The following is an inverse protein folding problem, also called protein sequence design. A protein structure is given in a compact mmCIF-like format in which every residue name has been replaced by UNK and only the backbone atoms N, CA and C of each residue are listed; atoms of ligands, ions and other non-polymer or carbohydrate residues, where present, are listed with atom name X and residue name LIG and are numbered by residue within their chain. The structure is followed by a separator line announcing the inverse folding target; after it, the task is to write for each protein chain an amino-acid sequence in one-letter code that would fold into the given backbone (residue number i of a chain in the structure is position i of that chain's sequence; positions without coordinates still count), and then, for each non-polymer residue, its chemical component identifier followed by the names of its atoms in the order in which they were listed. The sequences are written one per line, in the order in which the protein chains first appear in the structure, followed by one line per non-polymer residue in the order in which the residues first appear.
data_IF_982454322024
#
_entry.id   IF_982454322024
#
_cell.length_a   1.000
_cell.length_b   1.000
_cell.length_c   1.000
_cell.angle_alpha   90.00
_cell.angle_beta   90.00
_cell.angle_gamma   90.00
#
_symmetry.space_group_name_H-M   'P 1'
#
loop_
_entity.id
_entity.type
_entity.pdbx_description
1 polymer ?
#
# COMPACT_ATOMS: atom_id res chain seq x y z
N UNK A 1 -22.85 -6.15 -47.66
CA UNK A 1 -21.59 -7.02 -46.49
C UNK A 1 -21.29 -6.03 -45.90
N UNK A 2 -21.63 -4.99 -44.55
CA UNK A 2 -20.58 -4.48 -44.05
C UNK A 2 -20.03 -5.45 -42.88
N UNK A 3 -18.58 -5.22 -43.10
CA UNK A 3 -17.57 -6.12 -42.46
C UNK A 3 -17.26 -4.73 -41.38
N UNK A 4 -18.13 -5.54 -40.22
CA UNK A 4 -17.42 -4.40 -39.06
C UNK A 4 -16.13 -4.65 -38.68
N UNK A 5 -15.37 -4.01 -38.96
CA UNK A 5 -13.98 -3.85 -38.30
C UNK A 5 -14.43 -3.13 -37.17
N UNK A 6 -14.30 -4.71 -36.39
CA UNK A 6 -14.14 -4.27 -34.55
C UNK A 6 -12.60 -4.19 -34.60
N UNK A 7 -12.24 -2.35 -34.19
CA UNK A 7 -11.28 -2.02 -33.62
C UNK A 7 -11.02 -2.51 -32.27
N UNK A 8 -10.64 -3.50 -32.50
CA UNK A 8 -9.75 -3.93 -30.86
C UNK A 8 -9.08 -2.77 -30.05
N UNK A 9 -9.70 -1.97 -29.42
CA UNK A 9 -9.42 -0.77 -29.20
C UNK A 9 -7.99 -1.48 -28.05
N UNK A 10 -6.47 -1.25 -29.03
CA UNK A 10 -5.46 -1.70 -28.73
C UNK A 10 -4.86 -1.11 -27.49
N UNK A 11 -5.19 -1.21 -26.36
CA UNK A 11 -4.54 -0.66 -25.37
C UNK A 11 -2.97 -0.52 -24.92
N UNK A 12 -2.61 0.30 -24.72
CA UNK A 12 -1.13 0.86 -24.69
C UNK A 12 -0.78 1.12 -22.90
N UNK A 13 0.02 0.35 -22.47
CA UNK A 13 -0.13 0.15 -21.16
C UNK A 13 1.66 -0.24 -20.61
N UNK A 14 2.12 0.78 -19.53
CA UNK A 14 3.85 1.22 -19.36
C UNK A 14 3.36 -0.07 -18.13
N UNK A 15 4.69 -0.30 -17.85
CA UNK A 15 5.27 -1.26 -16.63
C UNK A 15 6.40 -0.63 -16.25
N UNK A 16 6.65 -0.33 -15.10
CA UNK A 16 7.94 0.09 -14.04
C UNK A 16 7.87 -0.06 -12.64
N UNK A 17 9.34 -0.92 -12.48
CA UNK A 17 9.65 -1.47 -11.46
C UNK A 17 10.33 -0.48 -10.76
N UNK A 18 9.68 0.67 -10.24
CA UNK A 18 10.20 2.05 -9.56
C UNK A 18 10.85 1.45 -7.86
N UNK A 19 12.19 1.34 -8.05
CA UNK A 19 13.20 0.97 -6.94
C UNK A 19 13.73 2.56 -6.64
N UNK A 20 13.40 2.80 -5.43
CA UNK A 20 14.02 3.94 -4.91
C UNK A 20 15.06 4.35 -5.14
N UNK A 21 15.88 3.71 -6.29
CA UNK A 21 17.59 4.37 -6.22
C UNK A 21 17.49 4.34 -8.07
N UNK A 22 15.61 4.22 -8.52
CA UNK A 22 16.03 4.44 -10.07
C UNK A 22 15.72 5.82 -10.16
N UNK A 23 17.03 6.17 -11.14
CA UNK A 23 16.89 7.95 -11.24
C UNK A 23 15.94 8.34 -12.54
N UNK A 24 15.92 7.65 -13.42
CA UNK A 24 14.90 7.41 -14.78
C UNK A 24 13.18 7.44 -14.63
N UNK A 25 12.91 7.36 -12.94
CA UNK A 25 11.62 6.93 -13.24
C UNK A 25 10.94 8.57 -13.84
N UNK A 26 11.15 9.53 -13.78
CA UNK A 26 10.50 10.45 -14.40
C UNK A 26 10.75 10.45 -16.06
N UNK A 27 11.71 10.18 -16.35
CA UNK A 27 11.94 10.22 -17.97
C UNK A 27 11.03 9.35 -18.40
N UNK A 28 10.84 8.22 -18.00
CA UNK A 28 10.42 6.71 -18.48
C UNK A 28 8.58 7.17 -18.43
N UNK A 29 7.77 7.98 -17.56
CA UNK A 29 6.70 8.29 -17.34
C UNK A 29 6.21 8.96 -18.13
N UNK A 30 7.41 10.02 -18.12
CA UNK A 30 7.18 11.11 -19.42
C UNK A 30 7.02 10.48 -20.81
N UNK A 31 7.74 9.64 -21.02
CA UNK A 31 7.81 8.83 -22.47
C UNK A 31 6.66 7.92 -22.61
N UNK A 32 6.29 7.18 -21.55
CA UNK A 32 4.68 6.34 -21.64
C UNK A 32 3.59 7.34 -22.16
N UNK A 33 3.96 8.12 -21.15
CA UNK A 33 2.29 9.31 -21.49
C UNK A 33 2.61 9.90 -23.23
N UNK A 34 3.71 9.95 -23.44
CA UNK A 34 3.93 10.72 -24.66
C UNK A 34 3.78 9.61 -25.84
N UNK A 35 4.23 8.95 -25.42
CA UNK A 35 4.07 7.16 -26.49
C UNK A 35 2.32 6.87 -26.61
N UNK A 36 1.25 7.34 -25.63
CA UNK A 36 0.20 7.43 -24.93
C UNK A 36 -0.24 5.96 -24.64
N UNK A 37 0.39 5.85 -23.30
CA UNK A 37 -0.10 4.54 -22.56
C UNK A 37 -1.31 5.31 -21.94
N UNK A 38 -2.44 4.69 -22.25
CA UNK A 38 -3.51 4.91 -21.00
C UNK A 38 -2.97 4.49 -19.82
N UNK A 39 -2.47 3.75 -18.99
CA UNK A 39 -2.17 3.47 -18.23
C UNK A 39 -0.63 2.96 -17.41
N UNK A 40 0.01 3.07 -16.58
CA UNK A 40 1.29 3.43 -16.23
C UNK A 40 1.04 2.05 -14.91
N UNK A 41 2.15 0.93 -15.02
CA UNK A 41 1.84 0.42 -13.49
C UNK A 41 3.19 0.48 -13.13
N UNK A 42 2.59 1.14 -11.87
CA UNK A 42 4.66 0.90 -11.07
C UNK A 42 4.65 -0.03 -9.46
N UNK A 43 5.72 -0.54 -9.82
CA UNK A 43 5.65 -1.67 -8.75
C UNK A 43 7.29 -1.34 -7.85
N UNK A 44 6.87 -0.76 -6.61
CA UNK A 44 7.96 -0.36 -5.09
C UNK A 44 8.93 -1.39 -4.88
N UNK A 45 10.04 -1.25 -4.62
CA UNK A 45 11.06 -2.31 -3.60
C UNK A 45 10.63 -3.23 -3.19
N UNK A 46 9.62 -3.04 -2.38
CA UNK A 46 9.01 -4.38 -1.33
C UNK A 46 8.46 -5.32 -2.09
N UNK A 47 8.10 -4.92 -3.19
CA UNK A 47 7.21 -6.02 -4.20
C UNK A 47 8.30 -6.90 -5.40
N UNK A 48 9.68 -6.65 -5.14
CA UNK A 48 10.33 -6.63 -6.13
C UNK A 48 10.65 -8.20 -5.88
N UNK A 49 10.43 -9.03 -5.39
CA UNK A 49 10.24 -10.39 -4.81
C UNK A 49 8.60 -11.01 -5.45
N UNK A 50 7.52 -10.63 -5.34
CA UNK A 50 6.81 -11.08 -5.55
C UNK A 50 5.96 -10.50 -6.74
N UNK A 51 6.18 -9.25 -7.06
CA UNK A 51 5.96 -8.44 -8.07
C UNK A 51 4.44 -8.83 -8.54
N UNK A 52 3.65 -8.43 -7.93
CA UNK A 52 1.77 -8.25 -7.51
C UNK A 52 1.11 -8.06 -9.05
N UNK A 53 1.77 -6.59 -9.25
CA UNK A 53 1.15 -5.72 -10.27
C UNK A 53 1.68 -6.62 -11.66
N UNK A 54 2.80 -6.15 -11.55
CA UNK A 54 3.19 -6.75 -12.95
C UNK A 54 2.53 -8.29 -13.40
N UNK A 55 1.97 -9.72 -12.32
CA UNK A 55 1.29 -10.41 -12.21
C UNK A 55 -0.01 -10.71 -12.68
N UNK A 56 -0.98 -8.95 -12.29
CA UNK A 56 -2.00 -8.83 -12.35
C UNK A 56 -1.82 -7.99 -13.86
N UNK A 57 -0.99 -7.16 -14.28
CA UNK A 57 -0.96 -7.13 -15.51
C UNK A 57 -0.90 -8.12 -16.43
N UNK A 58 0.00 -8.76 -15.90
CA UNK A 58 0.07 -10.61 -17.13
C UNK A 58 -1.19 -10.95 -17.49
N UNK A 59 -1.99 -10.97 -16.62
CA UNK A 59 -3.39 -11.32 -16.47
C UNK A 59 -4.59 -10.47 -17.69
N UNK A 60 -4.06 -9.04 -17.43
CA UNK A 60 -5.24 -8.55 -17.86
C UNK A 60 -4.48 -8.17 -19.37
N UNK A 61 -3.78 -8.31 -19.78
CA UNK A 61 -3.75 -8.18 -21.16
C UNK A 61 -4.20 -8.78 -22.08
N UNK A 62 -4.61 -8.56 -23.31
CA UNK A 62 -5.13 -8.87 -24.11
C UNK A 62 -4.41 -9.05 -25.55
N UNK A 63 -5.20 -9.46 -26.27
CA UNK A 63 -4.13 -9.46 -27.80
C UNK A 63 -4.81 -8.16 -28.49
N UNK A 64 -3.04 -8.16 -28.88
CA UNK A 64 -3.07 -6.86 -29.79
C UNK A 64 -2.37 -5.76 -29.19
N UNK A 65 -2.28 -5.99 -27.34
CA UNK A 65 -2.38 -4.75 -26.63
C UNK A 65 -0.79 -4.13 -26.74
N UNK A 66 -0.68 -3.38 -26.36
CA UNK A 66 1.25 -2.89 -26.62
C UNK A 66 1.44 -2.51 -24.89
N UNK A 67 2.55 -3.49 -24.99
CA UNK A 67 2.95 -3.26 -23.06
C UNK A 67 4.95 -2.29 -23.75
N UNK A 68 4.74 -1.30 -22.83
CA UNK A 68 6.23 -0.32 -22.68
C UNK A 68 6.72 -0.77 -21.48
N UNK A 69 7.77 -1.60 -21.40
CA UNK A 69 8.87 -1.37 -20.00
C UNK A 69 9.76 -0.62 -20.38
N UNK A 70 9.90 -0.32 -18.89
CA UNK A 70 11.85 0.69 -18.73
C UNK A 70 12.96 -0.15 -19.84
N UNK A 71 13.31 -1.38 -18.89
CA UNK A 71 14.30 -2.33 -19.66
C UNK A 71 13.88 -3.73 -18.97
N UNK A 72 14.56 -4.72 -19.94
CA UNK A 72 14.10 -6.20 -20.01
C UNK A 72 14.06 -6.11 -17.96
N UNK A 73 15.52 -5.79 -18.37
CA UNK A 73 15.75 -6.28 -16.20
C UNK A 73 14.73 -5.67 -15.64
N UNK A 74 14.15 -4.44 -15.66
CA UNK A 74 13.60 -3.88 -15.15
C UNK A 74 12.02 -5.16 -14.74
N UNK A 75 11.88 -5.17 -15.74
CA UNK A 75 10.38 -6.43 -15.77
C UNK A 75 10.98 -7.45 -15.26
N UNK A 76 11.51 -8.25 -16.02
CA UNK A 76 11.87 -9.95 -16.02
C UNK A 76 12.50 -10.05 -15.43
N UNK A 77 13.11 -11.46 -14.90
CA UNK A 77 13.69 -11.72 -13.58
C UNK A 77 14.74 -13.15 -13.54
N UNK A 78 14.85 -13.04 -15.07
CA UNK A 78 15.86 -14.22 -15.29
C UNK A 78 15.42 -14.72 -17.06
N UNK A 79 16.49 -15.99 -17.60
CA UNK A 79 16.10 -16.36 -19.06
C UNK A 79 14.87 -17.08 -19.27
N UNK A 80 14.22 -17.68 -18.22
CA UNK A 80 13.45 -18.71 -18.29
C UNK A 80 11.86 -17.81 -18.16
N UNK A 81 11.84 -16.61 -17.56
CA UNK A 81 10.48 -16.01 -17.06
C UNK A 81 10.75 -15.00 -18.66
N UNK A 82 12.20 -14.83 -19.12
CA UNK A 82 12.30 -13.83 -20.52
C UNK A 82 11.39 -14.78 -21.78
N UNK A 83 12.13 -16.47 -21.83
CA UNK A 83 11.51 -17.24 -23.04
C UNK A 83 9.81 -17.31 -22.48
N UNK A 84 9.12 -17.33 -21.29
CA UNK A 84 8.05 -17.66 -21.30
C UNK A 84 6.76 -16.15 -21.43
N UNK A 85 7.48 -15.37 -21.25
CA UNK A 85 7.26 -13.97 -21.29
C UNK A 85 7.19 -13.52 -23.21
N UNK A 86 8.30 -14.09 -23.54
CA UNK A 86 8.27 -13.67 -24.67
C UNK A 86 7.04 -14.93 -25.87
N UNK A 87 7.14 -16.01 -25.35
CA UNK A 87 5.84 -16.85 -26.27
C UNK A 87 4.74 -16.19 -25.72
N UNK A 88 4.25 -15.74 -24.39
CA UNK A 88 2.94 -15.67 -24.08
C UNK A 88 2.54 -13.72 -24.92
N UNK A 89 3.40 -13.55 -25.20
CA UNK A 89 3.63 -12.15 -26.04
C UNK A 89 2.90 -12.54 -27.39
N UNK A 90 4.36 -13.62 -28.10
CA UNK A 90 3.75 -13.93 -29.52
C UNK A 90 2.53 -14.51 -29.49
N UNK A 91 1.65 -15.82 -28.45
CA UNK A 91 0.77 -16.17 -28.65
C UNK A 91 -0.66 -15.04 -28.47
N UNK A 92 -0.16 -14.29 -27.59
CA UNK A 92 -1.58 -13.12 -27.91
C UNK A 92 -1.24 -11.85 -28.73
N UNK A 93 -0.19 -12.26 -29.26
CA UNK A 93 0.08 -11.05 -30.47
C UNK A 93 0.47 -9.30 -29.64
N UNK A 94 1.49 -9.33 -28.82
CA UNK A 94 1.32 -8.15 -27.99
C UNK A 94 2.55 -7.25 -28.71
N UNK A 95 2.56 -6.49 -28.74
CA UNK A 95 3.91 -5.58 -29.17
C UNK A 95 4.45 -5.23 -27.95
N UNK A 96 5.75 -5.56 -27.70
CA UNK A 96 6.68 -5.62 -26.88
C UNK A 96 7.91 -3.49 -26.90
N UNK A 97 7.78 -3.11 -26.29
CA UNK A 97 8.41 -2.02 -26.26
C UNK A 97 9.15 -1.58 -24.56
N UNK A 98 10.74 -2.02 -25.13
CA UNK A 98 11.89 -1.57 -24.03
C UNK A 98 12.52 -0.34 -24.25
N UNK A 99 12.26 0.90 -23.44
CA UNK A 99 12.87 2.07 -23.95
C UNK A 99 14.03 2.15 -23.55
N UNK A 100 14.65 1.62 -22.72
CA UNK A 100 16.50 1.73 -21.98
C UNK A 100 17.17 0.90 -23.46
N UNK A 101 16.65 -0.87 -23.70
CA UNK A 101 17.30 -1.54 -24.48
C UNK A 101 16.88 -0.79 -26.10
N UNK A 102 16.13 -0.25 -26.24
CA UNK A 102 15.75 0.40 -27.51
C UNK A 102 15.17 -0.51 -28.16
N UNK A 103 14.37 -1.64 -27.70
CA UNK A 103 13.81 -2.86 -28.31
C UNK A 103 12.18 -2.91 -28.77
N UNK A 104 12.15 -2.60 -29.72
CA UNK A 104 10.34 -3.05 -30.40
C UNK A 104 10.28 -4.09 -31.46
N UNK A 105 9.31 -4.81 -30.64
CA UNK A 105 8.83 -6.22 -31.10
C UNK A 105 8.07 -5.99 -32.56
N UNK A 106 7.72 -5.02 -33.11
CA UNK A 106 7.62 -4.01 -34.67
C UNK A 106 8.55 -3.63 -35.52
N UNK A 107 9.88 -3.44 -34.21
CA UNK A 107 10.60 -2.78 -35.36
C UNK A 107 10.34 -1.23 -35.74
N UNK A 108 8.99 -0.21 -35.01
CA UNK A 108 9.01 0.91 -35.50
C UNK A 108 9.44 2.15 -34.83
N UNK A 109 9.59 1.82 -33.77
CA UNK A 109 10.29 2.90 -32.85
C UNK A 109 11.93 3.12 -32.78
N UNK A 110 12.29 1.24 -32.44
CA UNK A 110 14.14 1.17 -33.17
C UNK A 110 14.59 0.80 -34.29
N UNK A 111 14.62 1.30 -35.03
CA UNK A 111 14.90 0.28 -36.28
C UNK A 111 16.21 0.24 -36.77
N UNK A 112 17.13 1.16 -36.12
CA UNK A 112 18.65 0.81 -35.83
C UNK A 112 19.33 -0.30 -34.84
N UNK A 113 18.21 -0.76 -34.04
CA UNK A 113 18.79 -1.80 -32.71
C UNK A 113 18.79 -3.12 -34.01
N UNK A 114 20.25 -3.25 -33.76
CA UNK A 114 20.86 -4.62 -34.63
C UNK A 114 20.30 -6.07 -33.58
N UNK A 115 20.61 -7.30 -34.38
CA UNK A 115 20.66 -8.02 -33.91
C UNK A 115 21.60 -8.55 -32.35
N UNK A 116 22.17 -8.19 -32.84
CA UNK A 116 23.64 -7.81 -31.70
C UNK A 116 23.55 -7.77 -30.42
N UNK A 117 22.52 -6.51 -30.62
CA UNK A 117 22.28 -5.28 -29.14
C UNK A 117 21.17 -6.50 -28.39
N UNK A 118 20.20 -7.15 -29.15
CA UNK A 118 19.66 -7.55 -28.88
C UNK A 118 19.93 -9.07 -27.76
N UNK A 119 21.21 -9.60 -28.34
CA UNK A 119 22.10 -11.13 -27.81
C UNK A 119 22.37 -10.29 -26.89
N UNK A 120 23.05 -8.85 -26.74
CA UNK A 120 24.36 -8.38 -25.80
C UNK A 120 23.36 -8.22 -24.39
N UNK A 121 21.65 -7.92 -24.89
CA UNK A 121 20.87 -7.48 -23.44
C UNK A 121 20.22 -8.80 -22.86
N UNK A 122 19.91 -9.78 -24.05
CA UNK A 122 19.50 -11.52 -23.56
C UNK A 122 20.84 -11.70 -22.11
N UNK A 123 22.37 -11.50 -22.79
CA UNK A 123 23.51 -12.01 -22.04
C UNK A 123 23.55 -11.33 -21.04
N UNK A 124 23.10 -9.98 -21.04
CA UNK A 124 23.32 -9.41 -19.38
C UNK A 124 22.52 -9.21 -18.62
N UNK A 125 20.84 -9.40 -18.98
CA UNK A 125 20.11 -9.69 -18.43
C UNK A 125 20.02 -10.14 -17.02
N UNK A 126 21.33 -11.56 -16.58
CA UNK A 126 21.05 -12.00 -15.32
C UNK A 126 21.88 -11.35 -14.53
N UNK A 127 22.81 -10.51 -14.61
CA UNK A 127 23.31 -9.72 -14.05
C UNK A 127 23.27 -8.36 -12.91
N UNK A 128 22.33 -8.10 -14.66
CA UNK A 128 21.65 -6.57 -14.37
C UNK A 128 20.32 -6.85 -12.98
N UNK A 129 19.49 -8.39 -13.41
CA UNK A 129 18.43 -8.42 -12.82
C UNK A 129 19.34 -9.02 -10.90
N UNK A 130 20.25 -9.53 -10.81
CA UNK A 130 20.77 -9.65 -9.68
C UNK A 130 21.32 -8.06 -9.02
N UNK A 131 22.03 -7.18 -9.96
CA UNK A 131 22.50 -6.03 -9.25
C UNK A 131 20.88 -5.82 -8.76
N UNK A 132 19.76 -5.26 -9.36
CA UNK A 132 18.56 -4.65 -9.18
C UNK A 132 17.65 -5.17 -7.94
N UNK A 133 18.16 -6.56 -7.56
CA UNK A 133 17.82 -7.15 -6.56
C UNK A 133 18.25 -7.00 -4.88
N UNK A 134 19.86 -6.79 -5.34
CA UNK A 134 20.62 -5.93 -4.50
C UNK A 134 20.45 -4.94 -4.11
N UNK A 135 20.03 -4.03 -4.43
CA UNK A 135 19.38 -2.75 -4.72
C UNK A 135 18.55 -2.95 -3.66
N UNK A 136 17.32 -3.39 -4.29
CA UNK A 136 15.89 -3.21 -3.66
C UNK A 136 16.13 -3.58 -2.18
N UNK A 137 17.01 -4.85 -1.92
CA UNK A 137 17.00 -5.71 -0.58
C UNK A 137 17.96 -4.74 0.05
N UNK A 138 18.69 -3.88 -0.03
CA UNK A 138 19.21 -2.73 1.04
C UNK A 138 18.07 -2.06 1.46
N UNK A 139 17.42 -1.47 0.32
CA UNK A 139 16.39 -0.16 1.08
C UNK A 139 15.58 -1.01 1.80
N UNK A 140 15.00 -1.78 1.49
CA UNK A 140 14.17 -2.98 2.36
C UNK A 140 14.79 -3.17 4.23
N UNK A 141 15.93 -3.44 3.80
CA UNK A 141 16.57 -3.99 5.27
C UNK A 141 17.05 -2.34 5.70
N UNK A 142 17.31 -1.68 5.33
CA UNK A 142 17.59 0.31 5.70
C UNK A 142 16.16 0.61 6.18
N UNK A 143 15.02 -0.10 5.85
CA UNK A 143 13.79 1.12 6.15
C UNK A 143 13.25 -0.25 7.53
N UNK A 144 13.38 -1.84 7.28
CA UNK A 144 13.35 -2.41 8.45
C UNK A 144 14.20 -2.31 9.52
N UNK A 145 15.88 -1.89 9.62
CA UNK A 145 16.55 -1.70 10.71
C UNK A 145 15.76 0.19 11.19
N UNK A 146 15.19 0.68 10.36
CA UNK A 146 14.84 2.09 10.76
C UNK A 146 13.26 2.17 11.19
N UNK A 147 12.39 1.19 11.17
CA UNK A 147 11.40 1.16 11.81
C UNK A 147 11.89 0.30 13.53
N UNK A 148 12.42 -0.57 13.20
CA UNK A 148 13.10 -1.30 14.31
C UNK A 148 13.61 -0.45 15.79
N UNK A 149 14.24 0.92 14.96
CA UNK A 149 14.48 1.52 15.69
C UNK A 149 13.78 2.71 16.22
N UNK A 150 12.91 2.69 15.80
CA UNK A 150 11.78 3.79 16.41
C UNK A 150 11.39 2.85 17.64
N UNK A 151 10.92 4.07 18.71
CA UNK A 151 10.69 3.38 20.16
C UNK A 151 9.22 3.04 19.95
N UNK A 152 9.14 1.44 20.44
CA UNK A 152 8.08 0.72 20.26
C UNK A 152 6.96 1.23 21.09
N UNK A 153 6.30 1.77 20.62
CA UNK A 153 4.74 2.51 21.50
C UNK A 153 4.30 1.22 22.06
N UNK A 154 4.14 0.38 23.13
CA UNK A 154 3.20 -0.70 23.02
C UNK A 154 1.94 -0.98 22.82
N UNK A 155 1.69 -1.85 22.09
CA UNK A 155 0.27 -2.21 21.55
C UNK A 155 -0.82 -2.18 22.37
N UNK A 156 -0.87 -2.22 23.89
CA UNK A 156 -1.43 -1.88 25.23
C UNK A 156 -1.90 -0.49 25.13
N UNK A 157 -0.90 0.66 25.06
CA UNK A 157 -0.75 1.77 24.85
C UNK A 157 -1.79 2.30 23.90
N UNK A 158 -1.41 2.46 22.43
CA UNK A 158 -1.88 2.83 21.51
C UNK A 158 -3.91 2.45 21.87
N UNK A 159 -4.02 0.88 21.92
CA UNK A 159 -5.03 0.39 22.76
C UNK A 159 -6.07 1.50 23.47
N UNK A 160 -5.04 1.36 24.30
CA UNK A 160 -5.87 2.54 25.91
C UNK A 160 -6.46 3.94 25.47
N UNK A 161 -5.00 4.60 24.69
CA UNK A 161 -5.15 5.92 23.64
C UNK A 161 -6.56 5.71 23.22
N UNK A 162 -6.43 4.96 21.82
CA UNK A 162 -7.75 4.66 21.55
C UNK A 162 -9.18 4.75 22.37
N UNK A 163 -9.09 3.60 23.22
CA UNK A 163 -9.99 3.49 23.98
C UNK A 163 -10.87 4.87 24.76
N UNK A 164 -9.61 5.78 25.49
CA UNK A 164 -9.82 6.86 26.00
C UNK A 164 -10.32 7.77 25.07
N UNK A 165 -9.77 7.82 24.03
CA UNK A 165 -10.65 8.72 22.96
C UNK A 165 -12.13 8.55 22.36
N UNK A 166 -12.60 7.40 22.28
CA UNK A 166 -13.73 6.46 22.02
C UNK A 166 -14.79 7.13 23.69
N UNK A 167 -13.99 7.03 24.41
CA UNK A 167 -14.89 7.68 25.77
C UNK A 167 -15.36 9.16 25.76
N UNK A 168 -14.19 9.97 25.39
CA UNK A 168 -14.82 11.30 25.16
C UNK A 168 -15.43 11.43 23.68
N UNK A 169 -15.48 11.12 22.93
CA UNK A 169 -16.05 11.23 21.68
C UNK A 169 -17.40 10.95 21.86
N UNK A 170 -17.77 9.61 22.57
CA UNK A 170 -19.09 9.39 22.83
C UNK A 170 -19.53 10.27 24.09
N UNK A 171 -19.31 10.71 24.94
CA UNK A 171 -19.65 11.54 26.08
C UNK A 171 -20.27 12.98 25.58
N UNK A 172 -19.08 13.53 24.47
CA UNK A 172 -19.40 14.91 23.92
C UNK A 172 -20.52 14.31 22.74
N UNK A 173 -20.67 13.24 22.48
CA UNK A 173 -22.21 13.15 21.43
C UNK A 173 -22.87 12.83 22.33
N UNK A 174 -23.12 12.96 23.82
CA UNK A 174 -24.46 12.87 24.76
C UNK A 174 -24.16 11.31 25.61
N UNK A 175 -24.10 10.77 24.78
CA UNK A 175 -24.25 8.88 25.65
C UNK A 175 -24.52 8.98 27.00
N UNK A 176 -25.09 8.24 27.34
CA UNK A 176 -25.36 7.78 28.82
C UNK A 176 -24.16 6.59 29.42
N UNK A 177 -23.36 7.10 30.36
CA UNK A 177 -22.21 6.62 30.63
C UNK A 177 -22.57 4.89 30.90
N UNK A 178 -23.57 4.42 30.91
CA UNK A 178 -23.51 3.03 30.58
C UNK A 178 -22.92 2.37 29.20
N UNK A 179 -23.83 2.98 27.74
CA UNK A 179 -23.41 2.40 27.07
C UNK A 179 -22.06 3.31 26.40
N UNK A 180 -21.18 3.84 26.87
CA UNK A 180 -19.78 4.71 26.92
C UNK A 180 -18.93 3.32 27.36
N UNK A 181 -19.09 2.87 29.03
CA UNK A 181 -18.81 1.78 29.47
C UNK A 181 -18.71 0.71 28.44
N UNK A 182 -19.66 0.57 28.09
CA UNK A 182 -19.99 -1.25 26.99
C UNK A 182 -19.09 -0.50 25.72
N UNK A 183 -19.42 0.38 25.40
CA UNK A 183 -18.64 0.56 23.73
C UNK A 183 -17.00 0.94 24.21
N UNK A 184 -16.47 1.47 25.06
CA UNK A 184 -14.97 1.44 25.49
C UNK A 184 -14.10 -0.06 26.01
N UNK A 185 -14.73 -0.70 26.30
CA UNK A 185 -14.23 -2.03 27.08
C UNK A 185 -13.74 -1.78 28.00
N UNK A 186 -13.72 -1.07 29.05
CA UNK A 186 -13.31 -0.62 30.11
C UNK A 186 -14.20 -1.81 31.36
N UNK A 187 -13.19 -2.46 32.43
CA UNK A 187 -13.50 -3.37 33.25
C UNK A 187 -14.57 -2.96 33.88
N UNK A 188 -14.99 -0.88 34.48
CA UNK A 188 -15.42 -0.40 35.16
C UNK A 188 -16.18 0.38 34.32
N UNK A 189 -17.11 1.08 35.34
CA UNK A 189 -17.76 2.51 34.92
C UNK A 189 -16.73 3.82 35.81
N UNK A 190 -16.48 3.76 36.71
CA UNK A 190 -15.39 4.15 37.16
C UNK A 190 -13.85 4.82 36.18
N UNK A 191 -13.82 3.63 35.73
CA UNK A 191 -12.68 3.74 34.24
C UNK A 191 -12.91 5.37 33.76
N UNK A 192 -14.38 4.87 33.15
CA UNK A 192 -15.00 6.10 32.15
C UNK A 192 -14.65 7.48 33.06
N UNK A 193 -15.67 7.60 34.57
CA UNK A 193 -15.08 8.98 35.18
C UNK A 193 -14.03 9.52 35.59
N UNK A 194 -12.86 8.15 35.49
CA UNK A 194 -11.56 8.78 35.65
C UNK A 194 -10.72 9.35 34.45
N UNK A 195 -11.44 8.78 32.66
CA UNK A 195 -10.84 9.70 31.95
C UNK A 195 -11.23 10.94 31.76
N UNK A 196 -12.59 10.81 31.75
CA UNK A 196 -13.34 12.06 32.27
C UNK A 196 -12.92 13.23 32.63
N UNK A 197 -12.57 12.43 34.20
CA UNK A 197 -11.80 13.99 34.97
C UNK A 197 -10.53 14.25 34.21
N UNK A 198 -9.66 13.34 33.76
CA UNK A 198 -8.44 13.55 33.82
C UNK A 198 -8.20 14.64 32.41
N UNK A 199 -8.98 14.69 31.62
CA UNK A 199 -9.15 15.67 30.18
C UNK A 199 -9.95 16.90 30.76
N UNK A 200 -10.06 16.78 32.29
CA UNK A 200 -11.25 18.04 32.60
C UNK A 200 -12.72 18.29 31.78
N UNK A 201 -13.25 17.44 31.45
CA UNK A 201 -14.28 17.17 31.29
C UNK A 201 -15.33 17.86 32.47
N UNK A 202 -16.34 18.25 32.51
CA UNK A 202 -17.31 18.41 33.33
C UNK A 202 -18.26 17.26 33.37
N UNK A 203 -18.59 16.49 34.86
CA UNK A 203 -19.32 15.54 34.16
C UNK A 203 -20.75 16.41 34.25
N UNK A 204 -21.77 15.93 33.74
CA UNK A 204 -23.38 16.62 33.70
C UNK A 204 -24.07 15.59 34.80
N UNK A 205 -23.72 16.01 36.17
CA UNK A 205 -24.29 15.54 37.37
C UNK A 205 -26.25 16.13 37.34
N UNK A 206 -26.88 15.02 36.87
CA UNK A 206 -27.64 15.42 37.30
C UNK A 206 -28.37 15.85 38.71
N UNK A 207 -29.79 16.45 39.45
CA UNK A 207 -29.60 17.05 40.86
C UNK A 207 -29.75 15.63 41.16
N UNK A 208 -29.52 14.52 41.49
CA UNK A 208 -29.98 13.16 42.02
C UNK A 208 -28.34 11.79 42.51
N UNK A 209 -27.26 12.63 41.91
CA UNK A 209 -26.07 11.59 41.74
C UNK A 209 -25.05 12.49 43.05
N UNK A 210 -25.50 12.60 44.60
CA UNK A 210 -24.09 12.60 45.27
C UNK A 210 -24.13 11.14 46.18
N UNK A 211 -23.24 11.15 46.59
CA UNK A 211 -22.95 9.79 47.22
C UNK A 211 -24.11 9.74 48.51
N UNK A 212 -24.68 8.83 48.56
CA UNK A 212 -25.59 8.96 49.35
C UNK A 212 -24.74 8.84 51.16
N UNK A 213 -24.82 9.36 52.09
CA UNK A 213 -24.10 9.72 52.94
C UNK A 213 -24.39 8.57 53.83
N UNK A 214 -24.40 7.28 53.98
CA UNK A 214 -24.39 6.11 55.13
C UNK A 214 -24.50 7.37 56.10
N UNK A 215 -26.08 7.51 56.88
CA UNK A 215 -26.88 7.59 57.98
C UNK A 215 -25.95 7.25 59.05
N UNK A 216 -25.20 7.66 60.06
CA UNK A 216 -24.45 7.08 61.33
C UNK A 216 -25.89 6.66 62.20
N UNK A 217 -25.76 5.68 62.16
CA UNK A 217 -26.79 5.29 63.88
C UNK A 217 -25.80 5.82 64.94
N UNK A 218 -25.87 6.74 65.04
CA UNK A 218 -25.37 7.47 66.56
C UNK A 218 -26.21 8.21 67.07
N UNK A 219 -27.76 8.57 67.36
CA UNK A 219 -28.33 9.60 67.87
C UNK A 219 -29.76 9.12 68.23
N UNK A 220 -29.63 8.07 68.70
CA UNK A 220 -31.40 7.63 69.43
C UNK A 220 -30.40 6.97 71.08
N UNK A 221 -29.83 7.93 71.73
CA UNK A 221 -30.00 7.93 73.68
C UNK A 221 -29.92 9.16 74.35
N UNK A 222 -30.93 9.72 74.53
CA UNK A 222 -31.13 11.25 75.46
C UNK A 222 -32.40 11.56 75.02
N UNK A 223 -33.53 11.09 76.11
CA UNK A 223 -34.34 12.28 77.08
C UNK A 223 -35.15 11.63 76.84
N UNK A 224 -35.34 11.06 78.70
CA UNK A 224 -35.75 10.40 79.22
C UNK A 224 -35.54 11.08 80.67
N UNK A 225 -35.66 12.36 81.21
CA UNK A 225 -36.47 12.61 82.64
C UNK A 225 -37.37 14.35 82.01
#
# INVERSE_FOLDING_TARGET
MIISQNLYNMAKIGYIMAISQYDKLKEDREWMNQFGCIRIVEECDENERNRPLWKQLMIALQRGDELVISKFSNAIRGSRELATFLEFCRVKAIRVISIHDRIDSKNQLFPETKPSDVLEMIGALPEEVLALRKTAEHVVNLQAKMIASLPKVSSTKLQKLDREKTVINLYAAGHPIDEIWRASGFKSRSSVFRILNKHGIKLNRGNHSGPIKKKNEEDTSKDVD
#
